data_IF_867085978045
#
_entry.id   IF_867085978045
#
_cell.length_a   1.000
_cell.length_b   1.000
_cell.length_c   1.000
_cell.angle_alpha   90.00
_cell.angle_beta   90.00
_cell.angle_gamma   90.00
#
_symmetry.space_group_name_H-M   'P 1'
#
loop_
_entity.id
_entity.type
_entity.pdbx_description
1 polymer ?
#
# COMPACT_ATOMS: atom_id res chain seq x y z
N UNK A 1 45.50 1.85 109.64
CA UNK A 1 45.61 3.14 108.89
C UNK A 1 44.45 3.26 108.19
N UNK A 2 43.34 4.03 108.56
CA UNK A 2 42.48 4.19 107.65
C UNK A 2 42.19 5.04 106.29
N UNK A 3 41.34 4.20 105.28
CA UNK A 3 41.61 4.57 103.92
C UNK A 3 40.95 5.84 103.92
N UNK A 4 41.88 6.47 102.87
CA UNK A 4 41.62 8.29 102.25
C UNK A 4 40.00 8.00 101.10
N UNK A 5 39.84 8.95 101.59
CA UNK A 5 39.00 9.33 100.14
C UNK A 5 38.60 8.67 99.15
N UNK A 6 37.56 7.74 98.64
CA UNK A 6 37.57 7.85 97.09
C UNK A 6 37.50 8.78 95.86
N UNK A 7 38.53 8.45 95.37
CA UNK A 7 39.29 9.93 94.35
C UNK A 7 37.36 10.12 93.22
N UNK A 8 37.33 11.17 92.62
CA UNK A 8 36.24 11.26 91.65
C UNK A 8 35.94 10.33 90.49
N UNK A 9 34.61 10.12 89.95
CA UNK A 9 34.77 8.97 89.35
C UNK A 9 35.53 9.59 87.54
N UNK A 10 35.88 9.25 87.06
CA UNK A 10 36.54 9.72 85.82
C UNK A 10 35.19 9.95 84.64
N UNK A 11 35.40 10.90 83.88
CA UNK A 11 34.42 11.66 83.00
C UNK A 11 34.12 10.94 81.89
N UNK A 12 32.72 9.90 81.89
CA UNK A 12 32.69 9.23 80.57
C UNK A 12 32.87 9.89 79.08
N UNK A 13 33.58 8.99 78.28
CA UNK A 13 34.02 9.26 77.35
C UNK A 13 33.03 9.57 75.91
N UNK A 14 33.16 10.72 75.13
CA UNK A 14 32.04 10.94 74.23
C UNK A 14 31.62 9.79 73.31
N UNK A 15 30.24 9.67 73.01
CA UNK A 15 29.99 8.35 72.22
C UNK A 15 30.28 9.06 70.58
N UNK A 16 31.26 7.82 70.02
CA UNK A 16 31.37 8.47 68.47
C UNK A 16 30.57 8.53 67.55
N UNK A 17 30.44 9.82 66.12
CA UNK A 17 29.84 9.72 65.77
C UNK A 17 29.34 8.50 64.85
N UNK A 18 27.18 8.77 64.49
CA UNK A 18 27.24 7.22 63.33
C UNK A 18 27.84 7.17 61.92
N UNK A 19 27.97 6.25 61.17
CA UNK A 19 28.62 5.99 60.12
C UNK A 19 27.66 6.29 59.12
N UNK A 20 27.95 7.10 58.19
CA UNK A 20 27.59 7.76 56.87
C UNK A 20 26.77 6.22 56.18
N UNK A 21 25.52 6.92 55.69
CA UNK A 21 24.37 5.63 54.97
C UNK A 21 25.00 5.29 53.85
N UNK A 22 25.56 4.24 53.56
CA UNK A 22 25.76 3.81 51.98
C UNK A 22 24.83 4.71 50.99
N UNK A 23 25.11 4.81 49.73
CA UNK A 23 24.69 5.17 48.74
C UNK A 23 23.40 3.62 48.26
N UNK A 24 21.89 4.46 47.76
CA UNK A 24 21.17 3.53 47.51
C UNK A 24 21.85 3.04 45.79
N UNK A 25 21.55 2.31 45.39
CA UNK A 25 21.86 1.43 44.31
C UNK A 25 20.64 2.41 43.03
N UNK A 26 21.07 2.62 42.43
CA UNK A 26 20.21 2.95 41.28
C UNK A 26 19.43 1.73 40.79
N UNK A 27 17.56 2.60 40.54
CA UNK A 27 16.72 1.73 40.01
C UNK A 27 17.47 1.52 38.41
N UNK A 28 17.05 0.09 37.98
CA UNK A 28 17.69 -0.75 36.56
C UNK A 28 15.94 0.12 36.05
N UNK A 29 16.48 0.04 34.52
CA UNK A 29 15.58 1.19 33.48
C UNK A 29 14.50 0.15 33.50
N UNK A 30 12.91 0.64 33.34
CA UNK A 30 11.56 0.22 33.44
C UNK A 30 12.01 -0.33 31.47
N UNK A 31 11.46 -1.36 31.77
CA UNK A 31 11.50 -2.18 29.91
C UNK A 31 10.72 -1.30 29.10
N UNK A 32 11.06 -1.55 27.70
CA UNK A 32 10.28 -1.29 26.74
C UNK A 32 8.87 -1.63 26.83
N UNK A 33 8.19 -0.50 26.12
CA UNK A 33 6.80 -0.93 25.85
C UNK A 33 6.72 -1.64 25.07
N UNK A 34 6.07 -2.85 24.95
CA UNK A 34 5.61 -3.39 24.08
C UNK A 34 4.50 -3.23 22.69
N UNK A 35 5.17 -3.03 21.79
CA UNK A 35 4.64 -2.65 20.02
C UNK A 35 2.91 -2.71 20.23
N UNK A 36 2.50 -1.43 19.83
CA UNK A 36 0.66 -1.70 19.99
C UNK A 36 0.44 -1.96 18.70
N UNK A 37 -0.73 -2.85 18.62
CA UNK A 37 -1.32 -3.44 17.52
C UNK A 37 -1.50 -2.59 16.87
N UNK A 38 -1.44 -3.26 15.41
CA UNK A 38 -2.17 -2.78 14.27
C UNK A 38 -3.41 -2.24 14.30
N UNK A 39 -4.09 -0.81 14.04
CA UNK A 39 -5.12 -0.72 13.92
C UNK A 39 -5.73 -1.46 12.66
N UNK A 40 -7.20 -2.56 13.17
CA UNK A 40 -7.78 -3.10 11.52
C UNK A 40 -8.20 -2.49 11.28
N UNK A 41 -7.82 -3.22 9.87
CA UNK A 41 -8.39 -2.57 8.41
C UNK A 41 -9.45 -1.77 7.95
N UNK A 42 -10.19 -1.31 7.82
CA UNK A 42 -11.78 -0.36 7.21
C UNK A 42 -12.23 -1.45 6.38
N UNK A 43 -13.39 -1.56 6.89
CA UNK A 43 -14.60 -2.25 6.11
C UNK A 43 -14.71 -1.99 4.59
N UNK A 44 -14.48 -2.33 3.56
CA UNK A 44 -14.83 -2.25 2.58
C UNK A 44 -16.54 -1.54 2.31
N UNK A 45 -16.34 -0.24 1.75
CA UNK A 45 -17.60 0.37 1.22
C UNK A 45 -18.15 -0.29 0.44
N UNK A 46 -19.80 -0.53 0.36
CA UNK A 46 -20.36 -0.84 -0.75
C UNK A 46 -20.24 -0.07 -2.12
N UNK A 47 -20.49 -0.23 -3.47
CA UNK A 47 -20.32 0.02 -4.45
C UNK A 47 -21.57 0.72 -4.77
N UNK A 48 -21.34 2.21 -4.82
CA UNK A 48 -22.31 3.02 -5.41
C UNK A 48 -22.10 3.40 -6.81
N UNK A 49 -22.94 3.42 -7.63
CA UNK A 49 -22.96 3.37 -8.84
C UNK A 49 -22.00 4.82 -9.63
N UNK A 50 -21.41 4.47 -10.86
CA UNK A 50 -21.11 5.42 -11.26
C UNK A 50 -21.28 6.53 -11.45
N UNK A 51 -20.98 8.03 -10.80
CA UNK A 51 -21.22 9.24 -11.19
C UNK A 51 -20.70 9.26 -13.14
N UNK A 52 -21.09 10.19 -14.05
CA UNK A 52 -20.32 10.63 -15.14
C UNK A 52 -19.49 11.53 -14.94
N UNK A 53 -18.06 11.17 -15.67
CA UNK A 53 -16.90 12.00 -15.27
C UNK A 53 -17.82 13.74 -15.81
N UNK A 54 -16.44 14.28 -14.84
CA UNK A 54 -16.33 15.58 -14.30
C UNK A 54 -15.55 16.15 -15.33
N UNK A 55 -15.96 17.24 -15.99
CA UNK A 55 -14.97 17.88 -17.00
C UNK A 55 -13.60 18.53 -16.28
N UNK A 56 -12.47 18.78 -17.09
CA UNK A 56 -11.22 18.95 -16.01
C UNK A 56 -10.88 20.10 -16.10
N UNK A 57 -10.28 20.73 -15.12
CA UNK A 57 -10.00 21.64 -14.38
C UNK A 57 -9.17 22.32 -15.45
N UNK A 58 -9.23 23.87 -15.72
CA UNK A 58 -7.58 24.20 -16.08
C UNK A 58 -6.51 24.19 -15.40
N UNK A 59 -5.61 24.25 -15.87
CA UNK A 59 -4.05 24.62 -15.19
C UNK A 59 -3.97 25.52 -14.36
N UNK A 60 -3.20 25.47 -13.08
CA UNK A 60 -3.15 26.37 -12.70
C UNK A 60 -1.92 27.85 -12.87
N UNK A 61 -2.63 28.98 -12.44
CA UNK A 61 -1.90 30.07 -13.07
C UNK A 61 -0.28 29.99 -12.24
N UNK A 62 0.25 30.44 -12.95
CA UNK A 62 1.95 31.01 -12.56
C UNK A 62 2.41 31.55 -11.33
N UNK A 63 3.11 30.93 -10.30
CA UNK A 63 3.53 32.10 -8.91
C UNK A 63 3.92 33.43 -9.97
N UNK A 64 3.33 34.69 -8.90
CA UNK A 64 3.73 35.65 -8.81
C UNK A 64 5.35 36.11 -8.21
N UNK A 65 5.88 36.73 -8.89
CA UNK A 65 7.66 37.09 -9.00
C UNK A 65 7.33 38.29 -7.47
N UNK A 66 8.53 37.29 -6.90
CA UNK A 66 8.60 38.47 -5.33
C UNK A 66 8.67 39.52 -5.52
N UNK A 67 7.92 40.66 -4.34
CA UNK A 67 8.16 41.90 -4.52
C UNK A 67 9.29 42.14 -3.79
N UNK A 68 10.23 43.57 -4.41
CA UNK A 68 11.31 44.26 -3.77
C UNK A 68 11.25 44.35 -2.50
N UNK A 69 12.22 44.67 -1.50
CA UNK A 69 12.54 44.66 0.33
C UNK A 69 12.19 46.47 -0.26
N UNK A 70 11.54 46.16 0.49
CA UNK A 70 11.05 47.94 1.53
C UNK A 70 12.21 48.86 2.40
N UNK A 71 12.61 49.80 1.94
CA UNK A 71 13.61 50.69 2.44
C UNK A 71 12.72 51.19 4.08
N UNK A 72 14.37 50.90 5.02
CA UNK A 72 14.02 51.09 6.00
C UNK A 72 13.28 53.04 6.28
N UNK A 73 12.82 53.31 6.82
CA UNK A 73 11.93 54.81 7.71
C UNK A 73 12.34 55.09 9.02
N UNK A 74 13.32 56.45 9.13
CA UNK A 74 13.77 56.89 10.65
C UNK A 74 12.59 57.28 11.67
N UNK A 75 12.72 57.45 12.62
CA UNK A 75 12.05 57.96 13.99
C UNK A 75 11.28 59.11 14.13
N UNK A 76 10.34 59.10 14.60
CA UNK A 76 9.11 59.68 14.24
C UNK A 76 9.12 60.74 15.05
N UNK A 77 8.17 61.43 15.46
CA UNK A 77 7.68 62.73 16.57
C UNK A 77 6.59 61.79 17.95
N UNK A 78 6.66 62.87 19.11
CA UNK A 78 6.18 62.34 20.18
C UNK A 78 4.42 63.26 20.59
N UNK A 79 4.03 62.47 20.83
CA UNK A 79 3.05 62.62 22.12
C UNK A 79 1.77 63.93 21.53
N UNK A 80 0.61 63.34 22.44
CA UNK A 80 -0.20 64.48 22.95
C UNK A 80 -1.36 63.63 23.21
N UNK A 81 -2.22 64.10 24.36
CA UNK A 81 -3.09 63.64 25.36
C UNK A 81 -4.49 63.83 25.65
N UNK A 82 -5.50 62.72 25.47
CA UNK A 82 -6.52 63.40 25.98
C UNK A 82 -7.66 63.27 25.10
N UNK A 83 -9.16 63.18 25.42
CA UNK A 83 -9.74 62.89 26.39
C UNK A 83 -11.74 62.28 26.08
N UNK A 84 -12.23 61.70 27.58
CA UNK A 84 -13.67 61.18 27.13
C UNK A 84 -14.72 61.87 27.08
N UNK A 85 -16.10 60.92 26.06
CA UNK A 85 -17.63 61.56 25.75
C UNK A 85 -17.84 60.86 25.55
N UNK A 86 -19.49 61.47 26.66
CA UNK A 86 -20.53 60.19 26.87
C UNK A 86 -21.78 59.93 25.84
N UNK A 87 -22.86 59.52 25.57
CA UNK A 87 -23.56 58.81 24.92
C UNK A 87 -25.07 59.98 25.40
N UNK A 88 -25.81 59.59 23.19
CA UNK A 88 -27.01 59.83 23.42
C UNK A 88 -28.07 59.78 22.04
N UNK A 89 -29.11 58.96 22.31
CA UNK A 89 -29.67 58.43 21.69
C UNK A 89 -31.11 59.76 21.02
N UNK A 90 -31.54 59.77 19.75
CA UNK A 90 -32.66 59.18 19.09
C UNK A 90 -33.17 59.31 17.94
N UNK A 91 -33.16 58.80 16.66
CA UNK A 91 -34.37 58.89 15.75
C UNK A 91 -35.08 60.17 15.05
N UNK A 92 -36.06 60.24 14.22
CA UNK A 92 -36.30 58.71 13.34
C UNK A 92 -36.84 58.79 11.76
N UNK A 93 -37.27 57.34 10.76
CA UNK A 93 -37.50 57.29 9.65
C UNK A 93 -37.75 58.71 9.06
N UNK A 94 -37.69 58.00 7.68
CA UNK A 94 -37.38 57.04 6.62
C UNK A 94 -38.17 57.28 5.21
N UNK A 95 -37.72 56.30 4.28
CA UNK A 95 -38.72 56.19 3.13
C UNK A 95 -38.30 54.87 2.50
N UNK A 96 -39.25 53.50 1.97
CA UNK A 96 -39.32 52.17 2.12
C UNK A 96 -39.12 51.93 0.95
N UNK A 97 -38.76 50.47 0.43
CA UNK A 97 -38.63 49.47 -0.58
C UNK A 97 -38.50 48.39 -0.20
N UNK A 98 -38.97 47.77 -0.41
CA UNK A 98 -40.15 46.71 -1.14
C UNK A 98 -40.53 45.52 -0.87
N UNK A 99 -41.90 44.98 -0.97
CA UNK A 99 -42.88 43.94 -0.59
C UNK A 99 -42.25 42.73 -0.83
N UNK A 100 -42.66 41.71 -0.65
CA UNK A 100 -42.96 40.82 -0.01
C UNK A 100 -43.58 39.56 0.09
N UNK A 101 -42.47 38.50 1.08
CA UNK A 101 -43.23 37.07 1.52
C UNK A 101 -44.26 36.91 2.07
N UNK A 102 -45.62 36.21 1.69
CA UNK A 102 -46.72 36.04 2.34
C UNK A 102 -46.33 34.95 3.70
N UNK A 103 -46.71 35.24 4.58
CA UNK A 103 -47.13 35.88 5.85
C UNK A 103 -47.68 34.22 6.76
N UNK A 104 -47.39 34.50 8.20
CA UNK A 104 -47.66 33.39 9.20
C UNK A 104 -48.73 33.08 9.95
N UNK A 105 -48.60 31.73 10.18
CA UNK A 105 -49.95 31.29 11.43
C UNK A 105 -49.17 30.07 11.70
N UNK A 106 -48.69 29.29 13.06
CA UNK A 106 -48.83 30.36 14.53
C UNK A 106 -47.61 29.61 14.78
N UNK A 107 -47.38 30.22 16.05
CA UNK A 107 -45.98 29.84 17.06
C UNK A 107 -46.11 28.81 18.51
N UNK A 108 -45.50 27.72 18.08
CA UNK A 108 -45.39 27.12 19.38
C UNK A 108 -43.85 27.79 20.06
N UNK A 109 -44.03 27.31 21.55
CA UNK A 109 -43.63 28.09 22.06
C UNK A 109 -42.67 28.22 22.56
N UNK A 110 -41.42 29.33 22.90
CA UNK A 110 -39.91 29.23 22.22
C UNK A 110 -39.18 28.02 23.29
N UNK A 111 -38.32 28.12 22.66
CA UNK A 111 -37.20 26.85 23.07
C UNK A 111 -36.22 27.85 24.05
N UNK A 112 -36.08 27.54 25.55
CA UNK A 112 -35.10 27.90 26.73
C UNK A 112 -34.33 29.16 26.34
N UNK A 113 -34.39 29.86 27.12
CA UNK A 113 -32.82 31.06 27.54
C UNK A 113 -31.62 30.61 27.11
N UNK A 114 -30.63 30.63 26.77
CA UNK A 114 -29.03 30.34 27.02
C UNK A 114 -28.73 30.54 28.91
N UNK A 115 -28.46 29.66 29.24
CA UNK A 115 -28.15 29.92 30.70
C UNK A 115 -26.35 30.47 30.55
N UNK A 116 -26.77 31.39 31.47
CA UNK A 116 -25.34 32.63 31.70
C UNK A 116 -24.43 31.69 31.95
N UNK A 117 -23.07 32.65 31.55
CA UNK A 117 -21.41 32.08 31.82
C UNK A 117 -21.52 32.57 33.32
N UNK A 118 -20.40 31.88 33.98
CA UNK A 118 -19.76 32.53 35.34
C UNK A 118 -18.67 31.63 36.21
N UNK A 119 -17.49 32.37 36.36
CA UNK A 119 -16.80 33.22 35.97
C UNK A 119 -15.10 32.56 36.13
N UNK A 120 -13.94 33.73 35.64
CA UNK A 120 -12.97 32.94 36.00
C UNK A 120 -12.74 34.77 36.65
N UNK A 121 -12.15 34.22 38.23
CA UNK A 121 -11.87 35.76 39.12
C UNK A 121 -10.38 35.25 39.94
N UNK A 122 -9.70 35.77 39.83
CA UNK A 122 -8.38 36.67 40.38
C UNK A 122 -7.97 36.00 41.87
N UNK A 123 -6.76 36.23 42.02
CA UNK A 123 -5.53 36.16 43.25
C UNK A 123 -5.49 36.74 44.05
N UNK A 124 -4.76 36.16 45.42
CA UNK A 124 -3.78 37.02 45.99
C UNK A 124 -4.48 36.89 47.65
N UNK A 125 -4.24 36.77 48.94
CA UNK A 125 -2.64 36.69 49.52
C UNK A 125 -2.80 36.20 50.46
N UNK A 126 -1.23 35.93 51.06
CA UNK A 126 -0.44 35.15 52.28
C UNK A 126 -0.82 35.78 53.30
N UNK A 127 -0.65 35.11 54.01
CA UNK A 127 -0.59 35.69 55.69
C UNK A 127 -1.18 34.55 56.83
N UNK A 128 -0.45 33.36 57.73
CA UNK A 128 -0.57 32.71 59.00
C UNK A 128 0.55 33.08 59.84
N UNK A 129 -0.39 33.28 61.07
CA UNK A 129 -0.27 33.58 62.11
C UNK A 129 -0.81 32.71 63.14
N UNK A 130 -0.23 32.06 64.00
CA UNK A 130 -0.28 31.37 65.09
C UNK A 130 -1.70 30.37 65.69
N UNK A 131 -1.15 29.37 66.44
CA UNK A 131 -2.24 28.84 67.04
C UNK A 131 -3.00 29.31 68.06
N UNK A 132 -4.11 28.68 68.39
CA UNK A 132 -4.55 28.96 69.62
C UNK A 132 -5.50 27.45 70.17
N UNK A 133 -5.09 27.27 71.60
CA UNK A 133 -4.91 25.46 72.41
C UNK A 133 -6.38 25.37 72.37
N UNK A 134 -6.26 23.83 73.37
CA UNK A 134 -7.00 22.63 73.17
C UNK A 134 -8.90 23.00 73.24
N UNK A 135 -10.11 22.82 73.29
CA UNK A 135 -11.06 22.42 73.93
C UNK A 135 -10.88 20.86 73.57
N UNK A 136 -11.23 20.27 75.42
CA UNK A 136 -11.65 18.80 75.62
C UNK A 136 -13.26 18.50 75.86
N UNK A 137 -13.05 16.84 76.10
CA UNK A 137 -14.58 16.45 76.12
C UNK A 137 -14.54 15.28 74.88
N UNK A 138 -15.12 14.12 75.26
CA UNK A 138 -15.67 13.46 76.50
C UNK A 138 -15.63 11.92 76.64
N UNK A 139 -15.77 10.80 77.83
CA UNK A 139 -14.91 9.80 77.83
C UNK A 139 -16.21 8.76 77.12
N UNK A 140 -15.00 7.61 76.67
CA UNK A 140 -16.00 6.46 76.08
C UNK A 140 -16.64 5.92 76.32
N UNK A 141 -17.23 5.65 75.71
CA UNK A 141 -18.60 4.10 75.38
C UNK A 141 -17.86 3.18 75.08
N UNK A 142 -18.23 1.75 75.72
CA UNK A 142 -17.75 0.65 75.62
C UNK A 142 -18.06 -0.27 74.31
N UNK A 143 -17.71 -0.58 74.45
CA UNK A 143 -17.88 -1.33 72.50
C UNK A 143 -18.12 -3.00 72.24
N UNK A 144 -19.55 -3.50 71.58
CA UNK A 144 -19.85 -4.16 71.98
C UNK A 144 -19.08 -5.57 71.58
N UNK A 145 -19.21 -7.00 71.92
CA UNK A 145 -18.48 -8.24 71.79
C UNK A 145 -18.59 -8.23 70.27
N UNK A 146 -17.89 -9.44 70.11
CA UNK A 146 -17.80 -9.62 68.61
C UNK A 146 -18.55 -10.74 68.43
N UNK A 147 -19.23 -11.00 66.71
CA UNK A 147 -19.65 -11.75 66.39
C UNK A 147 -19.05 -12.95 66.18
N UNK A 148 -19.66 -14.01 66.77
CA UNK A 148 -19.49 -15.68 66.30
C UNK A 148 -18.77 -15.64 64.60
N UNK A 149 -17.79 -17.03 64.56
CA UNK A 149 -17.60 -17.15 62.78
C UNK A 149 -18.77 -17.45 62.81
N UNK A 150 -19.01 -17.52 60.85
CA UNK A 150 -19.58 -18.58 59.84
C UNK A 150 -19.07 -20.07 60.17
N UNK A 151 -19.91 -21.17 59.71
CA UNK A 151 -19.94 -22.10 59.22
C UNK A 151 -19.03 -22.93 58.09
N UNK A 152 -18.66 -23.91 57.64
CA UNK A 152 -18.27 -24.03 57.15
C UNK A 152 -18.86 -24.26 55.80
N UNK A 153 -18.53 -24.40 54.73
CA UNK A 153 -19.00 -24.75 53.30
C UNK A 153 -18.67 -26.23 53.11
N UNK A 154 -19.61 -27.16 52.35
CA UNK A 154 -19.81 -28.27 52.05
C UNK A 154 -18.67 -28.19 50.92
N UNK A 155 -17.51 -29.65 50.59
CA UNK A 155 -17.08 -29.87 49.46
C UNK A 155 -18.00 -30.45 48.31
N UNK A 156 -17.23 -29.49 46.98
CA UNK A 156 -17.77 -29.80 45.79
C UNK A 156 -17.08 -31.02 45.55
N UNK A 157 -18.25 -31.38 44.74
CA UNK A 157 -18.25 -33.18 44.34
C UNK A 157 -16.92 -33.26 43.32
N UNK A 158 -16.32 -34.15 43.28
CA UNK A 158 -15.47 -34.63 42.01
C UNK A 158 -15.60 -34.32 40.65
N UNK A 159 -14.97 -33.74 39.65
CA UNK A 159 -15.28 -33.57 38.19
C UNK A 159 -14.87 -34.84 37.38
N UNK A 160 -15.84 -34.84 37.09
CA UNK A 160 -15.55 -36.83 36.02
C UNK A 160 -14.90 -36.31 35.27
N UNK A 161 -14.21 -37.30 34.77
CA UNK A 161 -12.81 -37.69 33.55
C UNK A 161 -13.32 -37.24 32.25
N UNK A 162 -12.56 -36.76 31.40
CA UNK A 162 -12.79 -35.98 30.59
C UNK A 162 -12.38 -37.32 29.60
N UNK A 163 -13.94 -37.32 28.56
CA UNK A 163 -14.16 -38.55 27.81
C UNK A 163 -13.04 -38.95 26.57
N UNK A 164 -13.33 -40.07 25.55
CA UNK A 164 -11.50 -40.21 25.06
C UNK A 164 -11.83 -39.25 23.96
N UNK A 165 -10.97 -38.63 22.88
CA UNK A 165 -10.96 -37.54 21.90
C UNK A 165 -11.61 -38.65 20.68
N UNK A 166 -12.76 -37.74 20.38
CA UNK A 166 -13.32 -38.35 19.18
C UNK A 166 -12.47 -38.88 17.92
N UNK A 167 -12.33 -39.65 16.60
CA UNK A 167 -12.00 -39.70 15.76
C UNK A 167 -11.86 -38.20 14.92
N UNK A 168 -10.69 -37.89 14.06
CA UNK A 168 -10.85 -36.42 13.02
C UNK A 168 -12.18 -36.76 12.40
N UNK A 169 -12.13 -35.68 11.99
CA UNK A 169 -13.41 -35.03 10.79
C UNK A 169 -12.80 -35.53 9.49
N UNK A 170 -13.97 -36.19 8.93
CA UNK A 170 -13.09 -36.41 7.52
C UNK A 170 -13.14 -35.17 6.50
N UNK A 171 -13.39 -34.18 6.98
CA UNK A 171 -12.73 -32.48 6.36
C UNK A 171 -11.51 -32.25 6.82
N UNK A 172 -11.24 -32.50 8.06
CA UNK A 172 -9.96 -32.58 8.71
C UNK A 172 -8.82 -32.58 7.86
N UNK A 173 -9.11 -34.28 7.64
CA UNK A 173 -8.09 -35.28 7.16
C UNK A 173 -7.98 -34.68 5.19
N UNK A 174 -9.29 -34.41 4.97
CA UNK A 174 -8.88 -33.82 3.60
C UNK A 174 -8.69 -32.65 3.16
N UNK A 175 -8.45 -31.63 4.32
CA UNK A 175 -8.12 -30.62 3.81
C UNK A 175 -6.32 -30.26 4.57
N UNK A 176 -5.80 -31.58 5.32
CA UNK A 176 -4.61 -31.92 5.67
C UNK A 176 -3.99 -32.65 4.30
N UNK A 177 -4.76 -33.24 3.89
CA UNK A 177 -4.48 -33.73 2.28
C UNK A 177 -4.04 -32.65 1.32
N UNK A 178 -5.01 -31.91 1.28
CA UNK A 178 -4.49 -30.59 0.05
C UNK A 178 -3.57 -29.93 0.36
N UNK A 179 -3.67 -29.69 1.92
CA UNK A 179 -2.17 -28.88 2.16
C UNK A 179 -0.87 -29.62 2.17
N UNK A 180 -1.08 -30.87 2.94
CA UNK A 180 0.08 -31.63 2.30
C UNK A 180 0.43 -31.45 0.34
N UNK A 181 -0.35 -31.87 -0.54
CA UNK A 181 -0.03 -31.51 -1.60
C UNK A 181 0.01 -29.93 -2.57
N UNK A 182 -0.03 -29.23 -1.57
CA UNK A 182 0.42 -27.52 -1.86
C UNK A 182 1.64 -27.92 -1.09
N UNK A 183 1.55 -28.02 -0.31
CA UNK A 183 2.97 -27.58 0.33
C UNK A 183 4.16 -28.47 -0.13
N UNK A 184 3.78 -29.69 -1.29
CA UNK A 184 4.85 -30.84 -1.74
C UNK A 184 5.07 -29.73 -2.83
N UNK A 185 3.89 -29.07 -3.44
CA UNK A 185 4.24 -28.17 -5.05
C UNK A 185 4.96 -26.99 -4.92
N UNK A 186 4.55 -26.23 -3.45
CA UNK A 186 5.51 -25.36 -3.14
C UNK A 186 6.94 -25.88 -3.43
N UNK A 187 7.28 -27.07 -2.38
CA UNK A 187 8.72 -27.23 -1.96
C UNK A 187 9.64 -27.98 -3.59
N UNK A 188 8.87 -28.47 -4.34
CA UNK A 188 9.35 -29.26 -5.65
C UNK A 188 8.35 -28.55 -7.02
N UNK A 189 8.49 -27.25 -7.64
CA UNK A 189 7.64 -27.28 -8.48
C UNK A 189 7.85 -27.72 -9.79
N UNK A 190 6.80 -27.77 -10.59
CA UNK A 190 6.56 -28.77 -11.59
C UNK A 190 7.20 -27.78 -12.88
N UNK A 191 7.68 -26.70 -12.72
CA UNK A 191 7.85 -26.23 -14.10
C UNK A 191 6.38 -26.15 -15.26
N UNK A 192 5.48 -25.70 -14.61
CA UNK A 192 4.36 -25.05 -15.34
C UNK A 192 3.64 -23.73 -15.08
N UNK A 193 3.54 -23.06 -15.42
CA UNK A 193 3.19 -21.34 -15.14
C UNK A 193 2.37 -21.08 -13.75
N UNK A 194 1.40 -22.51 -13.61
CA UNK A 194 1.10 -22.55 -12.48
C UNK A 194 2.05 -22.68 -10.78
N UNK A 195 3.17 -23.49 -11.44
CA UNK A 195 4.18 -23.76 -10.37
C UNK A 195 5.23 -23.51 -11.21
N UNK A 196 6.26 -22.39 -11.14
CA UNK A 196 7.13 -21.87 -11.90
C UNK A 196 8.73 -22.74 -11.22
N UNK A 197 9.62 -23.30 -11.85
CA UNK A 197 10.65 -23.83 -11.19
C UNK A 197 11.44 -22.29 -10.79
N UNK A 198 12.84 -22.37 -9.92
CA UNK A 198 13.67 -21.09 -10.23
C UNK A 198 14.42 -21.46 -11.06
N UNK A 199 15.14 -22.32 -11.46
CA UNK A 199 16.16 -22.40 -12.60
C UNK A 199 15.73 -23.96 -13.17
N UNK A 200 16.17 -24.27 -14.25
CA UNK A 200 15.93 -25.36 -15.39
C UNK A 200 17.02 -26.24 -14.15
N UNK A 201 17.79 -26.06 -13.55
CA UNK A 201 19.34 -27.03 -12.77
C UNK A 201 17.97 -27.33 -11.67
N UNK A 202 17.48 -26.53 -11.01
CA UNK A 202 16.79 -27.07 -9.36
C UNK A 202 15.07 -27.93 -10.36
N UNK A 203 14.68 -27.55 -11.56
CA UNK A 203 13.60 -28.18 -11.55
C UNK A 203 14.38 -30.23 -11.68
N UNK A 204 15.91 -29.95 -13.03
CA UNK A 204 16.21 -31.16 -13.32
C UNK A 204 16.09 -32.06 -12.10
N UNK A 205 17.49 -31.14 -11.12
CA UNK A 205 17.38 -32.18 -9.60
C UNK A 205 16.46 -32.75 -9.03
N UNK A 206 15.24 -32.02 -9.37
CA UNK A 206 14.25 -32.62 -8.45
C UNK A 206 13.49 -33.57 -9.33
N UNK A 207 13.58 -33.26 -11.05
CA UNK A 207 12.81 -34.10 -11.97
C UNK A 207 13.69 -34.35 -12.90
N UNK A 208 14.45 -35.76 -12.81
CA UNK A 208 15.73 -36.41 -13.79
C UNK A 208 15.31 -37.09 -14.82
N UNK A 209 14.00 -37.37 -15.09
CA UNK A 209 13.47 -37.80 -16.08
C UNK A 209 12.54 -37.06 -16.71
N UNK A 210 12.11 -36.14 -16.75
CA UNK A 210 11.92 -34.77 -17.14
C UNK A 210 12.48 -34.52 -19.08
N UNK A 211 12.17 -34.53 -20.10
CA UNK A 211 12.91 -34.10 -21.09
C UNK A 211 13.22 -32.72 -21.33
N UNK A 212 14.18 -32.84 -22.22
CA UNK A 212 14.79 -31.20 -22.90
C UNK A 212 13.34 -30.64 -23.25
N UNK A 213 13.09 -29.85 -23.20
CA UNK A 213 12.03 -29.26 -23.64
C UNK A 213 11.64 -27.69 -22.58
N UNK A 214 10.54 -26.88 -23.06
CA UNK A 214 9.70 -25.20 -22.38
C UNK A 214 9.41 -26.03 -21.16
N UNK A 215 10.00 -25.20 -20.05
CA UNK A 215 9.32 -25.22 -19.07
C UNK A 215 9.01 -23.73 -18.50
N UNK A 216 8.33 -23.25 -17.22
CA UNK A 216 8.03 -21.82 -17.08
C UNK A 216 9.05 -21.91 -15.78
N UNK A 217 9.67 -21.10 -15.61
CA UNK A 217 10.75 -20.56 -14.40
C UNK A 217 10.59 -18.93 -14.08
N UNK A 218 10.78 -18.71 -12.54
CA UNK A 218 10.70 -17.51 -11.57
C UNK A 218 11.78 -17.75 -10.58
N UNK A 219 13.03 -17.15 -11.57
CA UNK A 219 14.45 -16.75 -10.62
C UNK A 219 14.13 -15.54 -9.51
N UNK A 220 13.36 -14.67 -9.58
CA UNK A 220 12.88 -13.81 -8.93
C UNK A 220 12.31 -13.97 -7.68
N UNK A 221 11.37 -15.02 -7.59
CA UNK A 221 10.56 -15.42 -6.80
C UNK A 221 9.33 -14.50 -6.67
N UNK A 222 8.48 -14.45 -5.43
CA UNK A 222 7.27 -13.68 -5.74
C UNK A 222 6.01 -13.87 -6.34
N UNK A 223 5.77 -13.69 -7.42
CA UNK A 223 4.56 -13.44 -8.00
C UNK A 223 4.71 -14.60 -9.57
N UNK A 224 4.00 -15.41 -9.53
CA UNK A 224 3.93 -16.69 -10.42
C UNK A 224 3.85 -15.92 -11.70
N UNK A 225 3.11 -14.65 -11.50
CA UNK A 225 2.94 -14.36 -12.97
C UNK A 225 3.60 -13.91 -13.89
N UNK A 226 4.76 -13.21 -13.43
CA UNK A 226 6.41 -12.65 -14.32
C UNK A 226 6.93 -13.69 -14.82
N UNK A 227 6.93 -15.26 -14.75
CA UNK A 227 7.40 -16.59 -14.84
C UNK A 227 7.86 -16.05 -16.19
N UNK A 228 8.95 -17.04 -15.88
CA UNK A 228 9.83 -16.17 -17.92
C UNK A 228 9.59 -18.50 -18.31
N UNK A 229 8.81 -18.22 -19.59
CA UNK A 229 8.59 -19.40 -20.04
C UNK A 229 10.40 -19.64 -20.85
N UNK A 230 11.19 -20.83 -20.79
CA UNK A 230 12.60 -20.93 -20.79
C UNK A 230 12.83 -22.38 -21.57
N UNK A 231 13.61 -22.87 -22.57
CA UNK A 231 14.08 -24.15 -22.81
C UNK A 231 15.12 -24.50 -21.91
N UNK A 232 14.60 -25.33 -21.42
CA UNK A 232 15.67 -26.17 -20.17
C UNK A 232 15.81 -27.46 -20.76
N UNK A 233 17.53 -27.41 -20.81
CA UNK A 233 17.75 -28.31 -21.52
C UNK A 233 18.15 -29.48 -20.05
N UNK A 234 16.99 -30.37 -19.33
CA UNK A 234 17.34 -31.13 -18.47
C UNK A 234 18.69 -32.17 -18.16
N UNK A 235 19.27 -32.42 -19.52
CA UNK A 235 20.13 -33.67 -19.42
C UNK A 235 21.56 -33.03 -19.33
N UNK A 236 21.81 -31.62 -19.50
CA UNK A 236 22.98 -30.87 -19.21
C UNK A 236 22.56 -29.88 -18.27
N UNK A 237 21.48 -29.80 -17.36
CA UNK A 237 21.06 -28.98 -16.18
C UNK A 237 21.31 -27.18 -16.63
N UNK A 238 20.69 -26.86 -18.03
CA UNK A 238 21.23 -25.53 -18.47
C UNK A 238 19.62 -24.88 -18.71
N UNK A 239 19.66 -23.90 -18.42
CA UNK A 239 18.57 -22.64 -18.69
C UNK A 239 18.64 -21.48 -20.21
N UNK A 240 18.38 -22.03 -20.72
CA UNK A 240 18.58 -21.26 -22.03
C UNK A 240 17.12 -20.49 -22.20
N UNK A 241 17.57 -18.99 -22.53
CA UNK A 241 16.67 -18.14 -22.07
C UNK A 241 16.17 -17.51 -24.11
N UNK A 242 15.17 -17.85 -24.38
CA UNK A 242 14.47 -17.92 -25.72
C UNK A 242 14.83 -16.44 -26.18
N UNK A 243 15.35 -15.69 -27.28
CA UNK A 243 15.69 -14.38 -27.42
C UNK A 243 13.77 -13.62 -27.66
N UNK A 244 13.24 -12.43 -26.50
CA UNK A 244 12.63 -11.59 -27.01
C UNK A 244 12.39 -10.45 -27.92
N UNK A 245 11.71 -9.93 -28.48
CA UNK A 245 11.14 -9.48 -29.66
C UNK A 245 11.75 -9.10 -30.23
N UNK A 246 12.18 -8.95 -31.70
CA UNK A 246 12.72 -8.01 -32.49
C UNK A 246 12.44 -6.71 -32.93
N UNK A 247 13.43 -5.75 -31.83
CA UNK A 247 12.69 -4.13 -31.83
C UNK A 247 13.44 -3.30 -33.13
N UNK A 248 12.66 -2.84 -33.83
CA UNK A 248 13.18 -1.82 -34.74
C UNK A 248 12.93 -0.83 -34.56
N UNK A 249 14.52 -0.05 -35.17
CA UNK A 249 14.61 1.81 -34.98
C UNK A 249 14.69 2.28 -36.60
N UNK A 250 14.41 3.03 -36.89
CA UNK A 250 13.77 3.89 -37.82
C UNK A 250 14.95 4.85 -37.59
N UNK A 251 15.35 5.58 -39.35
CA UNK A 251 16.21 6.31 -39.47
C UNK A 251 15.94 7.88 -39.36
N UNK A 252 14.46 8.00 -38.92
CA UNK A 252 13.16 9.37 -38.62
C UNK A 252 13.40 9.37 -37.44
N UNK A 253 13.70 10.39 -36.44
CA UNK A 253 13.33 10.83 -35.20
C UNK A 253 11.71 10.16 -34.74
N UNK A 254 11.81 9.97 -33.30
CA UNK A 254 10.21 9.84 -32.63
C UNK A 254 9.18 11.29 -33.00
N UNK A 255 10.14 12.61 -32.86
CA UNK A 255 9.03 13.79 -33.09
C UNK A 255 8.69 13.90 -34.45
N UNK A 256 9.70 13.51 -35.46
CA UNK A 256 9.44 13.86 -37.31
C UNK A 256 8.82 12.54 -37.46
N UNK A 257 8.46 11.40 -36.76
CA UNK A 257 7.78 10.67 -37.04
C UNK A 257 5.63 10.70 -36.27
N UNK A 258 6.02 11.69 -34.98
CA UNK A 258 4.73 12.30 -34.52
C UNK A 258 4.02 13.12 -35.47
N UNK A 259 5.15 13.83 -35.64
CA UNK A 259 4.64 14.75 -37.24
C UNK A 259 3.93 14.22 -38.35
N UNK A 260 4.34 13.16 -38.62
CA UNK A 260 4.47 12.67 -39.76
C UNK A 260 2.33 11.76 -39.42
N UNK A 261 2.58 11.16 -38.03
CA UNK A 261 1.50 10.56 -37.93
C UNK A 261 0.38 11.56 -37.51
N UNK A 262 0.25 12.77 -37.33
CA UNK A 262 -0.28 13.93 -36.96
C UNK A 262 -1.01 14.81 -38.52
N UNK A 263 -0.22 14.58 -39.75
CA UNK A 263 -0.21 15.57 -40.57
C UNK A 263 -1.13 14.65 -41.37
N UNK A 264 -1.44 13.08 -41.51
CA UNK A 264 -2.11 12.26 -42.39
C UNK A 264 -3.15 11.61 -41.89
N UNK A 265 -3.83 11.11 -42.55
CA UNK A 265 -5.06 10.41 -42.35
C UNK A 265 -4.46 8.93 -41.98
N UNK A 266 -3.77 8.32 -42.96
CA UNK A 266 -3.72 6.26 -43.09
C UNK A 266 -2.47 6.37 -43.09
N UNK A 267 -2.00 5.46 -42.43
CA UNK A 267 -0.63 4.65 -42.83
C UNK A 267 -0.28 3.23 -42.87
N UNK A 268 0.64 2.60 -43.74
CA UNK A 268 0.76 1.60 -44.32
C UNK A 268 2.00 0.96 -43.89
N UNK A 269 2.55 -0.25 -43.75
CA UNK A 269 3.81 -0.88 -43.50
C UNK A 269 3.21 -2.40 -44.08
N UNK A 270 4.23 -3.00 -44.61
CA UNK A 270 4.39 -4.41 -44.81
C UNK A 270 5.38 -4.83 -44.26
N UNK A 271 5.24 -6.59 -43.88
CA UNK A 271 6.52 -7.08 -43.63
C UNK A 271 6.24 -8.25 -44.24
N UNK A 272 7.38 -9.24 -44.68
CA UNK A 272 7.85 -10.64 -45.05
C UNK A 272 8.25 -11.23 -43.58
N UNK A 273 7.80 -12.18 -43.18
CA UNK A 273 8.01 -13.41 -42.03
C UNK A 273 9.09 -14.45 -43.00
N UNK A 274 9.89 -14.55 -42.89
CA UNK A 274 10.14 -15.81 -43.74
C UNK A 274 10.51 -17.37 -42.41
N UNK A 275 10.21 -18.27 -43.04
CA UNK A 275 9.97 -19.21 -41.58
C UNK A 275 10.47 -20.65 -42.43
N UNK A 276 11.16 -21.29 -41.44
CA UNK A 276 11.32 -23.02 -41.20
C UNK A 276 10.75 -22.93 -40.52
N UNK A 277 9.58 -24.38 -40.20
CA UNK A 277 9.83 -24.91 -38.95
C UNK A 277 8.57 -24.26 -38.16
N UNK A 278 8.40 -23.55 -38.32
CA UNK A 278 7.54 -22.10 -37.66
C UNK A 278 6.18 -21.91 -38.32
N UNK A 279 5.24 -21.72 -37.44
CA UNK A 279 3.98 -20.82 -37.96
C UNK A 279 4.03 -19.30 -38.16
N UNK A 280 3.36 -18.63 -39.15
CA UNK A 280 3.56 -17.31 -38.78
C UNK A 280 2.07 -16.73 -38.70
N UNK A 281 1.21 -16.96 -39.30
CA UNK A 281 -0.45 -17.16 -39.16
C UNK A 281 -1.24 -17.56 -38.80
N UNK A 282 -1.64 -19.16 -39.33
CA UNK A 282 -2.47 -19.96 -39.65
C UNK A 282 -2.33 -21.24 -39.55
N UNK A 283 -2.25 -22.07 -38.87
CA UNK A 283 -1.90 -23.66 -38.67
C UNK A 283 -2.91 -24.30 -39.91
N UNK A 284 -2.42 -24.45 -41.05
CA UNK A 284 -3.72 -25.40 -41.84
C UNK A 284 -4.19 -26.25 -41.29
N UNK A 285 -3.71 -27.24 -40.86
CA UNK A 285 -3.87 -28.50 -39.91
C UNK A 285 -5.28 -28.64 -38.73
N UNK A 286 -5.21 -27.62 -38.53
CA UNK A 286 -5.81 -27.03 -37.42
C UNK A 286 -7.09 -25.78 -37.29
N UNK A 287 -6.64 -25.01 -38.20
CA UNK A 287 -7.39 -24.05 -38.89
C UNK A 287 -6.90 -22.78 -37.78
N UNK A 288 -5.88 -23.31 -36.61
CA UNK A 288 -6.04 -22.20 -35.46
C UNK A 288 -4.94 -21.46 -35.79
N UNK A 289 -5.38 -19.83 -35.82
CA UNK A 289 -4.01 -18.54 -36.11
C UNK A 289 -3.83 -18.58 -34.25
N UNK A 290 -4.05 -19.39 -33.06
CA UNK A 290 -3.36 -18.80 -31.31
C UNK A 290 -2.23 -18.65 -31.66
N UNK A 291 -1.23 -19.22 -32.53
CA UNK A 291 -0.02 -19.03 -32.43
C UNK A 291 0.97 -18.46 -33.87
N UNK A 292 -0.36 -17.50 -34.65
CA UNK A 292 0.26 -16.43 -35.41
C UNK A 292 0.98 -15.39 -34.97
N UNK A 293 1.81 -14.65 -35.96
CA UNK A 293 2.68 -13.54 -35.30
C UNK A 293 1.58 -12.54 -34.24
N UNK A 294 2.36 -11.50 -33.73
CA UNK A 294 1.52 -10.58 -32.99
C UNK A 294 2.48 -9.55 -33.60
N UNK A 295 1.57 -8.15 -33.29
CA UNK A 295 2.85 -7.12 -34.08
C UNK A 295 2.96 -5.79 -32.74
N UNK A 296 3.89 -5.07 -32.00
CA UNK A 296 3.59 -4.21 -31.22
C UNK A 296 3.71 -2.66 -32.35
N UNK A 297 2.76 -1.88 -32.24
CA UNK A 297 2.13 -0.97 -32.37
C UNK A 297 3.74 0.40 -32.19
N UNK A 298 3.65 1.96 -32.34
CA UNK A 298 4.46 2.79 -31.95
C UNK A 298 4.30 3.17 -30.28
N UNK A 299 2.55 3.00 -30.13
CA UNK A 299 2.34 2.68 -28.65
C UNK A 299 2.07 1.71 -27.67
N UNK A 300 3.61 0.74 -28.30
CA UNK A 300 3.57 -0.55 -27.34
C UNK A 300 1.88 -1.16 -27.22
N UNK A 301 0.72 -1.32 -27.75
CA UNK A 301 0.03 -1.95 -27.90
C UNK A 301 0.26 -3.23 -29.21
N UNK A 302 -0.60 -3.78 -28.82
CA UNK A 302 -0.69 -5.41 -29.40
C UNK A 302 -1.36 -5.75 -30.69
N UNK A 303 -1.06 -5.70 -32.12
CA UNK A 303 -2.00 -6.04 -33.11
C UNK A 303 -1.63 -6.97 -33.33
N UNK A 304 -3.00 -7.92 -33.99
CA UNK A 304 -3.47 -9.22 -33.79
C UNK A 304 -4.13 -9.51 -35.49
N UNK A 305 -4.35 -10.48 -35.62
CA UNK A 305 -4.06 -11.39 -37.07
C UNK A 305 -5.85 -11.20 -36.74
N UNK A 306 -6.86 -10.72 -35.53
CA UNK A 306 -8.30 -10.57 -35.42
C UNK A 306 -8.26 -9.69 -34.62
N UNK A 307 -10.03 -9.37 -33.96
CA UNK A 307 -10.05 -8.42 -33.36
C UNK A 307 -10.42 -6.69 -34.36
N UNK A 308 -10.09 -5.52 -33.63
CA UNK A 308 -10.57 -4.21 -34.08
C UNK A 308 -9.47 -3.45 -34.97
N UNK A 309 -8.03 -3.90 -34.25
CA UNK A 309 -6.96 -3.60 -34.37
C UNK A 309 -6.17 -4.65 -35.09
N UNK A 310 -6.46 -4.90 -36.20
CA UNK A 310 -6.01 -6.41 -37.34
C UNK A 310 -5.00 -6.05 -38.10
N UNK A 311 -3.81 -6.71 -38.38
CA UNK A 311 -3.15 -6.36 -39.87
C UNK A 311 -3.97 -7.71 -40.60
N UNK A 312 -3.91 -7.49 -41.84
CA UNK A 312 -3.92 -8.42 -43.19
C UNK A 312 -2.77 -9.41 -43.50
N UNK A 313 -3.44 -10.55 -43.81
CA UNK A 313 -2.40 -11.55 -44.52
C UNK A 313 -2.83 -11.73 -45.98
N UNK A 314 -1.46 -11.02 -47.07
CA UNK A 314 -1.59 -11.01 -48.77
C UNK A 314 -1.35 -12.25 -49.09
N UNK A 315 -0.05 -13.07 -48.35
CA UNK A 315 0.29 -14.47 -48.36
C UNK A 315 0.87 -15.24 -47.25
N UNK A 316 0.39 -16.62 -47.29
CA UNK A 316 1.08 -17.30 -46.16
C UNK A 316 1.28 -18.60 -46.44
N UNK A 317 2.36 -18.91 -46.63
CA UNK A 317 3.47 -19.94 -47.21
C UNK A 317 4.01 -20.65 -45.94
N UNK A 318 3.58 -20.14 -44.75
CA UNK A 318 4.29 -20.59 -43.70
C UNK A 318 3.27 -21.48 -42.65
N UNK A 319 2.26 -22.17 -43.50
CA UNK A 319 0.97 -22.94 -42.73
C UNK A 319 1.58 -24.40 -42.57
N UNK A 320 2.22 -24.82 -42.66
CA UNK A 320 2.83 -26.00 -42.50
C UNK A 320 4.31 -25.74 -41.90
N UNK A 321 4.70 -26.75 -41.50
CA UNK A 321 5.65 -26.67 -40.79
C UNK A 321 7.07 -27.74 -41.97
N UNK A 322 7.83 -27.02 -42.55
CA UNK A 322 8.42 -27.56 -43.22
C UNK A 322 10.22 -26.82 -43.08
N UNK A 323 10.98 -27.86 -43.65
CA UNK A 323 12.42 -27.67 -43.86
C UNK A 323 13.07 -26.78 -44.50
N UNK A 324 12.06 -26.36 -45.65
CA UNK A 324 12.72 -25.23 -46.29
C UNK A 324 11.82 -23.90 -45.76
N UNK A 325 12.86 -23.10 -46.37
CA UNK A 325 12.18 -21.49 -46.31
C UNK A 325 11.19 -21.26 -47.29
N UNK A 326 10.10 -21.07 -46.50
CA UNK A 326 8.76 -20.18 -47.30
C UNK A 326 8.71 -18.43 -46.48
N UNK A 327 7.74 -17.84 -46.88
CA UNK A 327 7.44 -16.77 -46.95
C UNK A 327 6.02 -16.49 -46.11
N UNK A 328 5.53 -15.52 -45.06
CA UNK A 328 4.14 -14.84 -45.47
C UNK A 328 4.10 -13.74 -45.01
N UNK A 329 3.63 -12.93 -46.34
CA UNK A 329 3.62 -11.29 -46.55
C UNK A 329 2.21 -10.62 -45.49
N UNK A 330 2.43 -9.69 -45.23
CA UNK A 330 1.74 -9.08 -44.35
C UNK A 330 1.18 -7.42 -44.72
N UNK A 331 0.20 -7.12 -44.55
CA UNK A 331 0.14 -5.60 -44.94
C UNK A 331 -0.69 -5.12 -43.61
N UNK A 332 0.08 -4.06 -42.74
CA UNK A 332 -0.51 -2.97 -42.25
C UNK A 332 -1.25 -1.79 -42.36
N UNK A 333 -2.58 -1.70 -42.74
CA UNK A 333 -3.33 -0.70 -43.42
C UNK A 333 -4.29 -0.32 -42.42
N UNK A 334 -3.76 1.14 -41.83
CA UNK A 334 -5.36 1.74 -40.48
C UNK A 334 -5.05 3.15 -41.43
N UNK A 335 -6.65 3.33 -40.98
CA UNK A 335 -7.12 4.92 -40.93
C UNK A 335 -6.51 6.06 -39.36
N UNK A 336 -5.72 4.98 -38.97
CA UNK A 336 -5.83 5.79 -37.57
C UNK A 336 -3.78 5.81 -37.25
N UNK A 337 -2.75 6.73 -38.16
CA UNK A 337 -1.18 6.58 -38.47
C UNK A 337 -0.78 6.63 -37.12
N UNK A 338 -1.53 7.01 -36.30
CA UNK A 338 -0.70 6.78 -34.23
C UNK A 338 0.10 5.79 -34.08
N UNK A 339 -0.55 4.46 -34.73
CA UNK A 339 -0.16 3.60 -34.06
C UNK A 339 0.77 2.56 -35.27
N UNK A 340 1.41 3.07 -36.30
CA UNK A 340 2.78 3.18 -36.94
C UNK A 340 4.05 3.99 -37.53
N UNK A 341 4.93 3.61 -37.04
CA UNK A 341 5.36 2.08 -37.42
C UNK A 341 5.60 1.06 -36.20
N UNK A 342 5.64 -0.04 -36.96
CA UNK A 342 5.69 -1.60 -35.86
C UNK A 342 7.39 -1.50 -35.10
N UNK A 343 6.65 -1.19 -33.74
CA UNK A 343 8.20 -1.47 -33.06
C UNK A 343 8.85 -2.79 -32.52
N UNK A 344 8.05 -4.06 -32.87
CA UNK A 344 8.50 -5.11 -32.77
C UNK A 344 7.57 -6.25 -32.72
N UNK A 345 7.93 -7.83 -32.93
CA UNK A 345 7.35 -8.41 -33.48
C UNK A 345 7.90 -9.60 -32.63
N UNK A 346 6.38 -9.77 -32.43
CA UNK A 346 6.26 -11.67 -31.50
C UNK A 346 6.04 -12.76 -31.99
N UNK A 347 7.16 -13.52 -32.22
CA UNK A 347 7.05 -15.09 -33.20
C UNK A 347 6.44 -15.84 -31.96
N UNK A 348 5.27 -16.74 -31.98
CA UNK A 348 4.81 -17.33 -31.32
C UNK A 348 4.90 -18.46 -31.65
N UNK A 349 5.21 -19.17 -32.03
CA UNK A 349 5.16 -20.81 -32.74
C UNK A 349 7.19 -20.76 -32.79
N UNK A 350 7.75 -20.42 -31.76
CA UNK A 350 9.18 -20.53 -31.78
C UNK A 350 10.22 -21.03 -30.51
N UNK A 351 11.44 -21.59 -30.69
CA UNK A 351 12.19 -21.58 -29.80
C UNK A 351 12.54 -23.33 -29.78
N UNK A 352 11.65 -23.94 -30.66
CA UNK A 352 12.30 -25.77 -30.76
C UNK A 352 13.39 -25.94 -31.28
N UNK A 353 14.16 -27.32 -31.55
CA UNK A 353 15.24 -27.52 -32.86
C UNK A 353 14.94 -27.14 -33.66
N UNK A 354 15.75 -26.74 -34.93
CA UNK A 354 15.39 -26.81 -36.42
C UNK A 354 14.59 -25.51 -37.08
N UNK A 355 13.83 -25.10 -35.75
CA UNK A 355 12.72 -23.67 -36.10
C UNK A 355 14.00 -22.54 -36.33
N UNK A 356 13.57 -21.81 -37.32
CA UNK A 356 14.38 -20.97 -37.89
C UNK A 356 13.63 -19.53 -38.75
N UNK A 357 13.95 -18.38 -38.81
CA UNK A 357 13.16 -17.03 -39.46
C UNK A 357 14.08 -15.85 -39.48
N UNK A 358 13.59 -15.27 -40.27
CA UNK A 358 14.09 -13.75 -40.43
C UNK A 358 13.24 -12.72 -40.97
N UNK A 359 13.06 -11.67 -40.71
CA UNK A 359 12.26 -11.07 -41.16
C UNK A 359 12.66 -9.54 -41.75
N UNK A 360 11.86 -9.22 -42.88
CA UNK A 360 12.33 -8.32 -43.65
C UNK A 360 10.97 -6.72 -43.38
N UNK A 361 11.71 -6.09 -43.16
CA UNK A 361 10.57 -4.85 -42.64
C UNK A 361 10.46 -3.81 -43.64
N UNK A 362 9.25 -3.78 -44.07
CA UNK A 362 8.97 -2.68 -45.48
C UNK A 362 8.94 -1.23 -44.26
N UNK A 363 9.42 -0.06 -45.71
CA UNK A 363 8.89 1.29 -44.95
C UNK A 363 7.53 1.33 -44.47
N UNK A 364 7.48 2.50 -43.62
CA UNK A 364 6.34 3.02 -43.34
C UNK A 364 6.15 3.90 -44.20
N UNK A 365 4.59 4.13 -44.53
CA UNK A 365 3.74 4.92 -45.69
C UNK A 365 3.03 5.69 -44.39
N UNK A 366 3.28 7.10 -44.60
CA UNK A 366 2.15 8.01 -44.13
C UNK A 366 1.79 8.32 -45.44
N UNK A 367 0.20 8.96 -45.51
CA UNK A 367 -0.80 8.96 -46.90
C UNK A 367 -1.85 9.62 -46.37
#
# INVERSE_FOLDING_TARGET
GNVGPLGPAGRQGERGLPGIPGVQGERGPKGPLGPHGDPGDPGQAGRDGNQGPQGLSGPPGTPGIPGEAGQVGNPGPDGEIGISGRPGEQGPSGESGAVGRPGTVGLPGPQGAPGSAGPSGIRGEKGDIGPTGPAGLAGARGAPGPRGPPGEEGRMGITGAAGPAGPPSPTVIETLSQLKKTFKELKNPTGTPESPAKTCKDLAEHYPDYQDDFYFIDPNGGTVIDAARVYCKISTKETCVVPSPIKFSYKADGRQIKMLQVLHQKASQNVTFHCRNTFAHKNAQTGSTSKGLQFEDYDENTLKSTGIARYSVISDGCQHKTNKFEKTVIEINLDYPTKLPIRNIQVRDYGKDEQDFFVELGQVCFS
#
